data_IF_914943981101
#
_entry.id   IF_914943981101
#
_cell.length_a   1.000
_cell.length_b   1.000
_cell.length_c   1.000
_cell.angle_alpha   90.00
_cell.angle_beta   90.00
_cell.angle_gamma   90.00
#
_symmetry.space_group_name_H-M   'P 1'
#
loop_
_entity.id
_entity.type
_entity.pdbx_description
1 polymer ?
#
# COMPACT_ATOMS: atom_id res chain seq x y z
N UNK A 1 -36.57 -1.17 43.10
CA UNK A 1 -36.75 -2.07 42.28
C UNK A 1 -37.31 -2.05 41.31
N UNK A 2 -36.70 -1.77 39.83
CA UNK A 2 -36.82 -2.22 38.77
C UNK A 2 -35.99 -2.43 37.66
N UNK A 3 -35.33 -3.70 37.27
CA UNK A 3 -34.79 -3.98 36.38
C UNK A 3 -34.85 -3.43 34.95
N UNK A 4 -34.28 -2.76 34.47
CA UNK A 4 -33.95 -2.79 32.75
C UNK A 4 -33.27 -3.50 32.04
N UNK A 5 -33.67 -4.13 31.36
CA UNK A 5 -33.01 -4.96 30.37
C UNK A 5 -32.87 -4.28 29.39
N UNK A 6 -31.86 -3.87 28.55
CA UNK A 6 -31.17 -3.48 27.50
C UNK A 6 -31.01 -4.70 26.59
N UNK A 7 -31.87 -4.92 25.68
CA UNK A 7 -31.83 -5.92 24.92
C UNK A 7 -30.70 -5.46 23.45
N UNK A 8 -29.56 -5.59 23.69
CA UNK A 8 -29.10 -5.13 22.16
C UNK A 8 -29.34 -6.14 21.44
N UNK A 9 -29.88 -6.38 20.25
CA UNK A 9 -30.14 -7.02 19.07
C UNK A 9 -28.95 -7.03 18.16
N UNK A 10 -28.29 -8.29 18.19
CA UNK A 10 -26.78 -8.49 17.57
C UNK A 10 -27.31 -8.91 15.96
N UNK A 11 -27.56 -8.74 14.98
CA UNK A 11 -28.27 -9.14 13.61
C UNK A 11 -26.78 -10.20 13.41
N UNK A 12 -26.61 -11.60 13.81
CA UNK A 12 -25.83 -12.61 13.70
C UNK A 12 -26.67 -13.30 12.24
N UNK A 13 -25.91 -12.72 11.46
CA UNK A 13 -26.06 -13.10 9.62
C UNK A 13 -25.32 -14.81 9.55
N UNK A 14 -26.50 -15.79 10.57
CA UNK A 14 -25.47 -17.48 9.89
C UNK A 14 -25.80 -17.46 8.35
N UNK A 15 -24.94 -17.54 8.02
CA UNK A 15 -24.40 -18.55 7.03
C UNK A 15 -24.46 -20.37 7.12
N UNK A 16 -25.53 -20.52 6.48
CA UNK A 16 -25.46 -22.04 6.71
C UNK A 16 -24.37 -22.70 5.70
N UNK A 17 -23.12 -23.38 6.45
CA UNK A 17 -22.47 -24.28 5.91
C UNK A 17 -22.99 -25.69 5.56
N UNK A 18 -23.85 -25.69 4.58
CA UNK A 18 -24.02 -27.37 3.76
C UNK A 18 -22.29 -28.09 3.05
N UNK A 19 -21.98 -28.34 4.15
CA UNK A 19 -20.68 -29.11 3.62
C UNK A 19 -21.16 -30.37 3.07
N UNK A 20 -20.18 -30.20 1.31
CA UNK A 20 -20.02 -30.78 0.46
C UNK A 20 -18.51 -30.98 0.67
N UNK A 21 -18.52 -32.29 0.99
CA UNK A 21 -17.05 -33.25 1.01
C UNK A 21 -16.37 -33.33 -0.68
N UNK A 22 -16.18 -32.84 -1.33
CA UNK A 22 -15.49 -32.98 -2.55
C UNK A 22 -13.82 -32.83 -2.41
N UNK A 23 -13.37 -34.09 -2.05
CA UNK A 23 -11.65 -34.14 -2.11
C UNK A 23 -11.47 -33.89 -3.86
N UNK A 24 -11.26 -32.94 -4.28
CA UNK A 24 -10.36 -32.65 -5.65
C UNK A 24 -9.88 -31.02 -5.45
N UNK A 25 -8.23 -31.57 -5.89
CA UNK A 25 -7.51 -30.78 -6.13
C UNK A 25 -7.67 -29.76 -7.58
N UNK A 26 -9.11 -28.93 -7.12
CA UNK A 26 -9.19 -28.16 -7.95
C UNK A 26 -7.77 -27.21 -8.46
N UNK A 27 -6.80 -27.50 -9.06
CA UNK A 27 -6.07 -26.25 -10.00
C UNK A 27 -6.93 -25.69 -10.68
N UNK A 28 -7.81 -24.37 -10.04
CA UNK A 28 -8.08 -23.51 -11.13
C UNK A 28 -6.55 -23.27 -12.79
N UNK A 29 -7.36 -23.88 -13.70
CA UNK A 29 -6.72 -23.95 -14.54
C UNK A 29 -7.69 -22.70 -15.36
N UNK A 30 -6.24 -21.29 -15.03
CA UNK A 30 -6.33 -20.23 -15.95
C UNK A 30 -6.99 -19.98 -16.90
N UNK A 31 -8.36 -19.65 -17.46
CA UNK A 31 -8.83 -19.50 -18.49
C UNK A 31 -8.07 -18.70 -19.27
N UNK A 32 -6.74 -18.55 -19.23
CA UNK A 32 -5.80 -17.29 -19.95
C UNK A 32 -5.14 -18.74 -20.97
N UNK A 33 -5.27 -18.80 -22.40
CA UNK A 33 -4.57 -19.04 -23.20
C UNK A 33 -3.02 -19.39 -23.36
N UNK A 34 -2.63 -20.24 -23.99
CA UNK A 34 -0.85 -19.92 -23.81
C UNK A 34 -0.74 -18.74 -24.23
N UNK A 35 0.23 -17.75 -23.36
CA UNK A 35 1.24 -17.14 -23.18
C UNK A 35 1.84 -16.79 -24.37
N UNK A 36 1.10 -15.47 -25.82
CA UNK A 36 1.51 -15.16 -26.55
C UNK A 36 2.96 -14.40 -26.74
N UNK A 37 3.54 -14.59 -27.71
CA UNK A 37 5.06 -14.00 -27.78
C UNK A 37 4.62 -12.49 -27.94
N UNK A 38 5.23 -11.74 -28.33
CA UNK A 38 5.30 -10.67 -28.40
C UNK A 38 5.08 -9.87 -30.15
N UNK A 39 5.30 -8.55 -30.59
CA UNK A 39 5.20 -8.36 -31.98
C UNK A 39 6.65 -8.90 -32.36
N UNK A 40 6.33 -9.68 -33.33
CA UNK A 40 7.68 -10.14 -34.24
C UNK A 40 8.10 -10.97 -33.71
N UNK A 41 7.25 -11.66 -32.72
CA UNK A 41 7.91 -13.02 -32.21
C UNK A 41 9.43 -12.93 -31.03
N UNK A 42 9.25 -11.75 -31.00
CA UNK A 42 10.05 -11.28 -29.56
C UNK A 42 9.68 -11.25 -28.20
N UNK A 43 10.14 -11.05 -27.01
CA UNK A 43 9.40 -10.99 -25.96
C UNK A 43 8.91 -9.82 -25.76
N UNK A 44 7.63 -9.80 -24.68
CA UNK A 44 7.18 -8.52 -24.33
C UNK A 44 8.64 -8.01 -22.57
N UNK A 45 8.61 -6.64 -23.82
CA UNK A 45 9.53 -5.70 -22.78
C UNK A 45 8.90 -5.01 -21.50
N UNK A 46 8.96 -5.48 -20.18
CA UNK A 46 8.68 -4.80 -19.22
C UNK A 46 9.69 -3.67 -18.65
N UNK A 47 9.10 -2.55 -18.44
CA UNK A 47 9.82 -1.44 -17.43
C UNK A 47 9.64 -0.89 -16.30
N UNK A 48 9.86 -0.68 -15.17
CA UNK A 48 9.94 -0.03 -13.95
C UNK A 48 10.41 1.49 -13.77
N UNK A 49 9.24 2.13 -13.25
CA UNK A 49 9.75 3.32 -12.47
C UNK A 49 8.50 3.76 -11.23
N UNK A 50 9.76 3.92 -10.24
CA UNK A 50 9.30 4.61 -9.19
C UNK A 50 9.62 5.70 -8.62
N UNK A 51 8.93 6.39 -7.58
CA UNK A 51 8.42 7.81 -7.42
C UNK A 51 9.64 7.73 -6.04
N UNK A 52 9.96 7.21 -5.31
CA UNK A 52 11.11 7.13 -4.50
C UNK A 52 11.32 5.66 -3.86
N UNK A 53 12.16 5.13 -2.87
CA UNK A 53 12.55 4.00 -2.67
C UNK A 53 11.57 3.41 -1.61
N UNK A 54 10.30 3.05 -1.51
CA UNK A 54 9.36 2.60 -0.66
C UNK A 54 9.08 1.05 -0.37
N UNK A 55 9.06 0.74 0.98
CA UNK A 55 9.12 -0.83 1.00
C UNK A 55 7.62 -1.32 0.14
N UNK A 56 6.41 -0.43 0.05
CA UNK A 56 5.69 -1.01 -0.67
C UNK A 56 5.59 -0.96 -1.73
N UNK A 57 6.37 -0.78 -2.27
CA UNK A 57 6.51 -0.52 -3.91
C UNK A 57 7.20 -1.95 -4.38
N UNK A 58 8.67 -2.13 -3.12
CA UNK A 58 8.95 -3.52 -3.82
C UNK A 58 8.17 -4.58 -3.00
N UNK A 59 7.16 -4.70 -2.12
CA UNK A 59 5.95 -5.84 -2.07
C UNK A 59 5.13 -5.83 -3.12
N UNK A 60 4.50 -4.64 -3.57
CA UNK A 60 4.42 -4.89 -4.58
C UNK A 60 4.97 -5.59 -6.04
N UNK A 61 5.82 -5.05 -5.69
CA UNK A 61 6.63 -5.56 -7.55
C UNK A 61 6.99 -7.05 -7.18
N UNK A 62 7.28 -7.67 -6.03
CA UNK A 62 7.55 -9.05 -5.73
C UNK A 62 6.23 -9.19 -5.79
N UNK A 63 4.97 -9.25 -5.60
CA UNK A 63 3.60 -9.69 -5.16
C UNK A 63 3.60 -9.86 -6.94
N UNK A 64 3.45 -8.84 -7.98
CA UNK A 64 3.47 -8.88 -8.87
C UNK A 64 4.43 -9.99 -10.05
N UNK A 65 5.66 -9.87 -9.79
CA UNK A 65 6.00 -11.12 -9.99
C UNK A 65 5.80 -12.46 -9.78
N UNK A 66 5.41 -12.62 -8.38
CA UNK A 66 4.66 -13.73 -8.00
C UNK A 66 3.25 -14.12 -8.78
N UNK A 67 2.50 -13.27 -9.19
CA UNK A 67 1.04 -13.54 -9.45
C UNK A 67 1.60 -14.03 -10.86
N UNK A 68 2.38 -13.68 -11.87
CA UNK A 68 3.10 -13.79 -13.29
C UNK A 68 3.81 -14.81 -13.11
N UNK A 69 4.50 -15.48 -12.07
CA UNK A 69 4.54 -16.85 -11.85
C UNK A 69 3.72 -17.88 -11.42
N UNK A 70 2.68 -17.15 -10.70
CA UNK A 70 1.28 -18.54 -10.80
C UNK A 70 0.72 -18.73 -11.95
N UNK A 71 1.04 -17.53 -12.73
CA UNK A 71 -0.11 -17.47 -13.92
C UNK A 71 0.97 -18.52 -15.65
N UNK A 72 2.31 -18.70 -14.85
CA UNK A 72 3.05 -19.41 -15.89
C UNK A 72 3.92 -18.47 -16.85
N UNK A 73 3.98 -16.84 -17.17
CA UNK A 73 4.10 -16.48 -17.68
C UNK A 73 5.79 -16.19 -17.18
N UNK A 74 6.40 -16.46 -15.88
CA UNK A 74 7.53 -16.14 -15.42
C UNK A 74 7.76 -17.97 -15.11
N UNK A 75 8.31 -18.67 -14.67
CA UNK A 75 8.99 -19.75 -14.28
C UNK A 75 10.22 -19.96 -13.73
N UNK A 76 11.09 -19.25 -13.79
CA UNK A 76 12.85 -19.91 -13.41
C UNK A 76 13.54 -18.50 -12.14
N UNK A 77 12.73 -18.50 -10.93
CA UNK A 77 12.65 -17.72 -9.59
C UNK A 77 13.73 -18.48 -8.56
N UNK A 78 14.36 -19.09 -8.57
CA UNK A 78 15.42 -19.90 -7.90
C UNK A 78 16.27 -18.85 -7.22
N UNK A 79 16.18 -18.91 -6.04
CA UNK A 79 17.23 -17.42 -5.65
C UNK A 79 15.93 -16.12 -5.12
N UNK A 80 15.14 -16.07 -6.05
CA UNK A 80 14.32 -14.55 -5.81
C UNK A 80 13.53 -14.32 -5.01
N UNK A 81 13.43 -14.84 -4.24
CA UNK A 81 13.16 -15.14 -2.27
C UNK A 81 14.16 -14.35 -1.75
N UNK A 82 15.52 -14.63 -1.91
CA UNK A 82 16.58 -13.62 -1.18
C UNK A 82 17.04 -12.71 -1.79
N UNK A 83 16.57 -12.26 -3.08
CA UNK A 83 16.84 -11.06 -3.37
C UNK A 83 15.84 -10.01 -3.11
N UNK A 84 14.30 -10.27 -3.21
CA UNK A 84 13.16 -9.82 -2.64
C UNK A 84 13.92 -9.27 -0.82
N UNK A 85 14.00 -10.55 -0.18
CA UNK A 85 14.16 -9.84 1.16
C UNK A 85 14.95 -8.71 1.79
N UNK A 86 15.37 -8.33 0.43
CA UNK A 86 16.63 -7.26 0.38
C UNK A 86 15.65 -5.83 0.67
N UNK A 87 14.57 -5.97 0.23
CA UNK A 87 13.95 -5.14 0.01
C UNK A 87 13.97 -3.45 -0.74
N UNK A 88 15.65 -4.15 -1.85
CA UNK A 88 15.76 -3.05 -2.40
C UNK A 88 15.34 -3.17 -4.21
N UNK A 89 14.10 -2.30 -4.74
CA UNK A 89 13.47 -2.40 -5.38
C UNK A 89 14.89 -2.50 -7.36
N UNK A 90 15.71 -1.80 -6.91
CA UNK A 90 16.82 -2.01 -7.95
C UNK A 90 17.56 -3.01 -8.16
N UNK A 91 18.16 -3.79 -6.74
CA UNK A 91 18.53 -5.36 -6.91
C UNK A 91 17.38 -6.22 -7.52
N UNK A 92 16.29 -6.01 -6.99
CA UNK A 92 15.45 -6.86 -7.92
C UNK A 92 15.55 -6.74 -8.98
N UNK A 93 15.38 -5.64 -9.36
CA UNK A 93 14.70 -5.56 -10.95
C UNK A 93 15.87 -5.96 -11.64
N UNK A 94 17.38 -5.65 -11.31
CA UNK A 94 18.84 -5.56 -11.67
C UNK A 94 18.62 -7.56 -11.53
N UNK A 95 18.10 -8.55 -10.98
CA UNK A 95 18.45 -9.58 -10.64
C UNK A 95 17.28 -10.43 -11.62
N UNK A 96 16.40 -9.74 -12.09
CA UNK A 96 15.29 -10.20 -13.26
C UNK A 96 15.86 -9.78 -14.24
N UNK A 97 16.09 -9.13 -14.31
CA UNK A 97 16.41 -8.19 -15.79
C UNK A 97 18.16 -9.25 -16.27
N UNK A 98 18.95 -9.79 -15.12
CA UNK A 98 20.01 -10.60 -15.85
C UNK A 98 19.85 -11.90 -15.98
N UNK A 99 18.59 -12.50 -15.70
CA UNK A 99 18.06 -13.94 -15.80
C UNK A 99 17.02 -13.86 -16.78
N UNK A 100 17.00 -15.52 -17.36
CA UNK A 100 16.05 -15.61 -18.12
C UNK A 100 15.25 -16.60 -17.41
N UNK A 101 13.95 -15.74 -16.96
CA UNK A 101 13.27 -16.15 -15.58
C UNK A 101 11.80 -16.30 -16.60
N UNK A 102 11.67 -15.75 -18.22
CA UNK A 102 10.47 -16.30 -18.64
C UNK A 102 10.64 -15.96 -20.17
N UNK A 103 9.91 -16.93 -20.83
CA UNK A 103 9.96 -17.42 -22.69
C UNK A 103 9.36 -16.08 -22.81
N UNK A 104 8.39 -15.68 -22.34
CA UNK A 104 7.62 -14.81 -22.95
C UNK A 104 8.34 -12.87 -22.69
N UNK A 105 8.24 -12.83 -21.53
CA UNK A 105 8.90 -11.48 -20.80
C UNK A 105 10.23 -11.16 -20.45
N UNK A 106 10.75 -9.96 -21.14
CA UNK A 106 12.11 -9.51 -20.61
C UNK A 106 11.77 -8.41 -19.83
N UNK A 107 12.35 -8.60 -18.54
CA UNK A 107 12.55 -7.67 -17.23
C UNK A 107 13.82 -6.80 -18.28
N UNK A 108 13.47 -5.30 -18.44
CA UNK A 108 14.68 -4.41 -19.12
C UNK A 108 15.10 -3.73 -18.04
N UNK A 109 16.61 -4.01 -18.16
CA UNK A 109 17.43 -3.41 -17.10
C UNK A 109 17.52 -2.19 -17.23
N UNK A 110 17.69 -2.05 -18.86
CA UNK A 110 17.69 -0.06 -19.09
C UNK A 110 16.38 0.28 -19.31
N UNK A 111 15.39 -0.15 -18.72
CA UNK A 111 14.21 0.87 -18.03
C UNK A 111 13.81 0.62 -17.29
N UNK A 112 14.87 0.57 -16.16
CA UNK A 112 14.51 0.83 -14.57
C UNK A 112 14.71 2.64 -14.27
N UNK A 113 13.80 2.90 -13.61
CA UNK A 113 13.90 4.45 -12.95
C UNK A 113 13.37 4.30 -11.28
N UNK A 114 14.30 5.28 -10.88
CA UNK A 114 13.86 5.74 -10.07
C UNK A 114 13.99 7.32 -9.81
N UNK A 115 12.85 7.79 -9.47
CA UNK A 115 12.40 9.45 -9.77
C UNK A 115 13.34 10.38 -8.57
N UNK A 116 13.82 10.04 -7.35
CA UNK A 116 14.62 10.50 -6.48
C UNK A 116 15.96 10.29 -7.02
N UNK A 117 16.39 9.99 -8.00
CA UNK A 117 18.14 10.00 -8.24
C UNK A 117 17.95 10.98 -9.51
N UNK A 118 18.99 11.78 -9.45
CA UNK A 118 19.57 13.11 -9.92
C UNK A 118 19.52 13.26 -11.62
N UNK A 119 19.85 12.03 -11.73
CA UNK A 119 20.18 11.55 -13.28
C UNK A 119 18.78 11.28 -13.74
N UNK A 120 17.91 11.00 -13.31
CA UNK A 120 16.45 10.40 -14.00
C UNK A 120 15.56 11.14 -13.66
N UNK A 121 14.91 11.96 -15.12
CA UNK A 121 14.15 13.02 -15.09
C UNK A 121 12.91 12.34 -15.85
N UNK A 122 11.94 12.73 -15.82
CA UNK A 122 10.69 12.14 -16.12
C UNK A 122 10.37 12.47 -17.73
N UNK A 123 11.23 13.60 -18.06
CA UNK A 123 10.57 13.93 -19.28
C UNK A 123 11.63 12.87 -20.60
N UNK A 124 12.63 12.69 -19.80
CA UNK A 124 13.68 11.68 -20.61
C UNK A 124 12.62 10.00 -20.99
N UNK A 125 12.22 10.30 -19.88
CA UNK A 125 11.28 8.78 -19.73
C UNK A 125 10.47 9.01 -20.65
N UNK A 126 9.49 10.01 -20.44
CA UNK A 126 8.13 10.37 -21.92
C UNK A 126 8.62 10.40 -23.26
N UNK A 127 10.26 10.65 -23.61
CA UNK A 127 10.42 11.22 -24.53
C UNK A 127 10.73 9.03 -25.16
N UNK A 128 11.21 8.80 -24.48
CA UNK A 128 11.71 7.58 -24.95
C UNK A 128 10.29 6.42 -25.11
N UNK A 129 9.50 6.58 -24.50
CA UNK A 129 7.81 5.84 -24.24
C UNK A 129 7.37 6.95 -26.05
N UNK A 130 7.81 7.36 -25.98
CA UNK A 130 6.72 8.31 -27.29
C UNK A 130 7.99 7.80 -28.36
N UNK A 131 9.04 8.09 -28.61
CA UNK A 131 9.98 8.02 -29.79
C UNK A 131 10.46 6.09 -29.96
N UNK A 132 10.31 5.86 -29.05
CA UNK A 132 10.88 4.37 -29.12
C UNK A 132 9.64 3.23 -29.07
N UNK A 133 9.05 3.89 -28.36
CA UNK A 133 7.96 2.78 -28.23
C UNK A 133 8.36 1.42 -27.20
N UNK A 134 9.41 1.97 -26.23
CA UNK A 134 10.35 0.86 -25.57
C UNK A 134 10.35 1.22 -24.38
N UNK A 135 9.56 0.57 -23.21
CA UNK A 135 9.27 -0.39 -23.39
C UNK A 135 8.08 -0.65 -23.76
N UNK A 136 7.44 -2.20 -23.85
CA UNK A 136 5.64 -2.41 -24.52
C UNK A 136 4.86 -1.82 -23.21
N UNK A 137 5.27 -2.21 -21.68
CA UNK A 137 4.72 -2.03 -20.40
C UNK A 137 5.57 -1.05 -19.94
N UNK A 138 4.95 -0.66 -18.80
CA UNK A 138 6.15 -0.17 -17.78
C UNK A 138 5.31 -0.20 -16.72
N UNK A 139 5.51 -0.64 -15.37
CA UNK A 139 5.05 -0.57 -14.21
C UNK A 139 5.97 0.56 -13.36
N UNK A 140 4.56 1.54 -13.14
CA UNK A 140 4.37 2.93 -12.02
C UNK A 140 4.32 2.65 -10.94
N UNK A 141 5.34 3.01 -10.16
CA UNK A 141 5.06 2.55 -8.70
C UNK A 141 5.26 4.19 -7.78
N UNK A 142 3.59 4.30 -6.68
CA UNK A 142 3.17 5.40 -5.91
C UNK A 142 3.16 6.72 -6.77
N UNK A 143 2.10 7.82 -6.17
CA UNK A 143 1.32 8.87 -7.01
C UNK A 143 2.24 9.14 -8.00
N UNK A 144 3.89 10.03 -7.79
CA UNK A 144 4.14 10.31 -8.30
C UNK A 144 4.74 10.20 -9.97
N UNK A 145 5.03 8.78 -9.71
CA UNK A 145 5.67 8.61 -10.89
C UNK A 145 4.57 7.83 -11.61
N UNK A 146 3.12 7.70 -11.66
CA UNK A 146 1.93 7.48 -12.05
C UNK A 146 1.02 8.99 -12.56
N UNK A 147 1.35 9.93 -12.05
CA UNK A 147 0.70 11.14 -12.40
C UNK A 147 1.99 11.48 -13.84
N UNK A 148 2.97 11.57 -13.52
CA UNK A 148 4.14 11.79 -14.65
C UNK A 148 3.95 11.09 -15.82
N UNK A 149 3.45 9.79 -15.60
CA UNK A 149 3.70 8.77 -16.96
C UNK A 149 2.21 8.68 -17.63
N UNK A 150 1.43 9.12 -17.08
CA UNK A 150 -0.39 8.25 -17.42
C UNK A 150 -0.48 9.98 -17.82
N UNK A 151 0.59 10.45 -19.11
CA UNK A 151 -0.28 11.74 -19.93
C UNK A 151 -0.39 10.94 -21.33
N UNK A 152 -1.13 12.34 -22.50
CA UNK A 152 -1.55 11.80 -23.56
C UNK A 152 0.13 11.79 -24.37
N UNK A 153 1.17 11.77 -23.95
CA UNK A 153 2.29 12.13 -25.11
C UNK A 153 2.83 10.63 -25.73
N UNK A 154 2.62 9.65 -25.09
CA UNK A 154 2.89 8.32 -25.38
C UNK A 154 1.61 7.43 -25.52
N UNK A 155 1.47 6.44 -26.32
CA UNK A 155 0.95 4.97 -26.18
C UNK A 155 1.37 3.86 -25.60
N UNK A 156 2.34 4.03 -24.90
CA UNK A 156 2.89 2.65 -24.10
C UNK A 156 2.16 2.93 -22.85
N UNK A 157 1.78 1.08 -22.98
CA UNK A 157 0.76 0.91 -21.71
C UNK A 157 1.26 1.09 -20.20
N UNK A 158 0.61 2.16 -19.62
CA UNK A 158 1.44 2.38 -18.11
C UNK A 158 0.00 1.02 -16.67
N UNK A 159 1.38 0.96 -16.03
CA UNK A 159 0.49 0.03 -14.80
C UNK A 159 0.71 0.38 -13.34
N UNK A 160 -0.54 1.19 -12.93
CA UNK A 160 -0.01 2.00 -11.45
C UNK A 160 -0.47 1.66 -10.50
N UNK A 161 0.49 0.96 -9.37
CA UNK A 161 0.32 0.65 -8.43
C UNK A 161 0.55 1.43 -7.13
N UNK A 162 0.11 1.41 -6.17
CA UNK A 162 0.83 1.84 -5.07
C UNK A 162 0.17 3.07 -4.73
N UNK A 163 -0.70 3.72 -5.62
CA UNK A 163 -0.68 5.08 -5.61
C UNK A 163 -2.12 5.66 -4.24
N UNK A 164 -1.59 6.27 -3.81
CA UNK A 164 -2.63 6.73 -2.10
C UNK A 164 -4.02 7.12 -2.91
N UNK A 165 -4.67 7.45 -3.83
CA UNK A 165 -5.66 7.66 -4.75
C UNK A 165 -5.32 8.20 -6.12
N UNK A 166 -5.06 7.31 -6.93
CA UNK A 166 -4.89 7.91 -8.64
C UNK A 166 -6.30 8.54 -9.13
N UNK A 167 -7.61 8.51 -8.41
CA UNK A 167 -8.35 9.35 -9.03
C UNK A 167 -7.74 10.64 -8.40
N UNK A 168 -7.44 10.93 -7.36
CA UNK A 168 -7.43 12.88 -6.67
C UNK A 168 -5.75 12.69 -6.88
N UNK A 169 -5.16 11.82 -7.47
CA UNK A 169 -3.83 12.27 -8.03
C UNK A 169 -3.69 12.88 -9.33
N UNK A 170 -4.38 12.58 -10.38
CA UNK A 170 -5.31 12.96 -11.44
C UNK A 170 -4.52 11.81 -12.59
N UNK A 171 -4.30 10.79 -11.82
CA UNK A 171 -3.52 9.55 -12.92
C UNK A 171 -5.16 8.82 -13.67
N UNK A 172 -6.40 9.09 -13.35
CA UNK A 172 -6.57 8.05 -13.79
C UNK A 172 -8.50 9.11 -13.43
N UNK A 173 -9.36 8.57 -14.52
CA UNK A 173 -10.43 9.64 -14.20
C UNK A 173 -11.46 9.46 -12.87
N UNK A 174 -11.30 8.10 -13.23
CA UNK A 174 -12.78 7.29 -11.97
C UNK A 174 -12.20 5.96 -12.02
N UNK A 175 -12.97 5.04 -10.85
CA UNK A 175 -12.49 3.60 -10.74
C UNK A 175 -12.72 2.54 -12.10
N UNK A 176 -13.80 3.51 -12.20
CA UNK A 176 -14.50 2.55 -13.34
C UNK A 176 -13.95 2.96 -14.84
N UNK A 177 -13.41 4.08 -15.18
CA UNK A 177 -12.59 4.54 -16.46
C UNK A 177 -11.35 5.28 -16.23
N UNK A 178 -10.50 4.91 -16.67
CA UNK A 178 -8.74 5.86 -16.55
C UNK A 178 -9.09 7.13 -17.40
N UNK A 179 -10.19 7.37 -18.29
CA UNK A 179 -9.56 8.31 -19.09
C UNK A 179 -8.90 8.53 -20.41
N UNK A 180 -8.23 7.19 -20.38
CA UNK A 180 -6.74 7.12 -20.99
C UNK A 180 -6.75 5.56 -21.59
N UNK A 181 -6.41 5.09 -22.47
CA UNK A 181 -6.34 3.95 -23.34
C UNK A 181 -5.66 3.04 -22.75
N UNK A 182 -4.37 3.82 -22.76
CA UNK A 182 -3.03 2.95 -22.21
C UNK A 182 -2.61 2.97 -20.76
N UNK A 183 -3.60 3.37 -20.13
CA UNK A 183 -3.49 3.54 -18.30
C UNK A 183 -3.98 2.72 -17.61
N UNK A 184 -3.97 1.91 -16.81
CA UNK A 184 -4.48 1.25 -15.44
C UNK A 184 -4.16 1.42 -14.64
N UNK A 185 -5.00 1.94 -13.36
CA UNK A 185 -4.37 2.26 -12.09
C UNK A 185 -5.13 1.57 -10.88
N UNK A 186 -4.27 0.73 -9.78
CA UNK A 186 -4.84 -0.42 -9.05
C UNK A 186 -5.62 0.60 -8.39
N UNK A 187 -7.02 0.26 -7.70
CA UNK A 187 -7.80 1.27 -6.63
C UNK A 187 -8.10 0.81 -6.03
N UNK A 188 -8.37 1.09 -4.18
CA UNK A 188 -9.64 1.14 -3.68
C UNK A 188 -10.00 2.27 -2.77
N UNK A 189 -10.74 2.37 -3.10
CA UNK A 189 -11.77 4.05 -2.67
C UNK A 189 -11.73 4.19 -1.48
N UNK A 190 -12.39 3.19 -0.94
CA UNK A 190 -12.65 3.20 0.52
C UNK A 190 -11.70 2.61 1.37
N UNK A 191 -10.42 2.40 1.49
CA UNK A 191 -9.40 1.71 2.10
C UNK A 191 -9.43 2.26 3.75
N UNK A 192 -9.17 3.54 3.21
CA UNK A 192 -8.66 4.87 4.05
C UNK A 192 -9.79 5.18 5.05
N UNK A 193 -11.32 5.05 4.60
CA UNK A 193 -12.41 5.16 5.16
C UNK A 193 -12.89 3.59 6.34
N UNK A 194 -12.48 2.47 5.48
CA UNK A 194 -12.42 1.64 6.33
C UNK A 194 -11.19 1.22 7.28
N UNK A 195 -10.40 1.88 7.17
CA UNK A 195 -8.75 1.68 8.21
C UNK A 195 -9.53 2.63 9.15
N UNK A 196 -9.86 3.83 9.44
CA UNK A 196 -10.43 4.52 9.92
C UNK A 196 -11.48 4.38 11.06
N UNK A 197 -12.85 4.15 10.62
CA UNK A 197 -13.40 3.45 11.14
C UNK A 197 -13.44 2.62 11.95
N UNK A 198 -12.77 1.42 11.41
CA UNK A 198 -11.94 0.20 12.19
C UNK A 198 -11.45 0.72 13.44
N UNK A 199 -10.38 1.35 13.96
CA UNK A 199 -9.73 1.99 14.33
C UNK A 199 -10.51 3.08 15.75
N UNK A 200 -11.70 3.68 14.80
CA UNK A 200 -12.56 4.42 15.79
C UNK A 200 -13.22 3.21 16.28
N UNK A 201 -13.84 1.93 15.76
CA UNK A 201 -15.21 1.02 16.61
C UNK A 201 -13.88 0.36 17.21
N UNK A 202 -12.45 0.48 17.87
CA UNK A 202 -11.91 -0.77 18.52
C UNK A 202 -11.32 0.48 19.68
N UNK A 203 -11.53 1.76 19.29
CA UNK A 203 -10.94 2.54 20.52
C UNK A 203 -11.73 3.36 21.38
N UNK A 204 -12.99 4.01 20.28
CA UNK A 204 -13.75 4.89 20.59
C UNK A 204 -13.26 6.21 21.47
N UNK A 205 -12.41 6.62 20.49
CA UNK A 205 -11.75 7.98 20.92
C UNK A 205 -12.61 9.70 20.65
N UNK A 206 -12.77 10.08 21.36
CA UNK A 206 -12.82 11.52 21.37
C UNK A 206 -12.49 13.18 20.77
N UNK A 207 -10.91 12.40 20.67
CA UNK A 207 -9.70 13.51 19.82
C UNK A 207 -9.01 12.43 19.57
N UNK A 208 -8.47 12.66 18.11
CA UNK A 208 -8.06 11.81 17.36
C UNK A 208 -6.71 13.13 16.86
N UNK A 209 -5.23 12.69 17.49
CA UNK A 209 -4.27 13.64 16.91
C UNK A 209 -3.51 12.65 15.43
N UNK A 210 -3.07 13.81 15.24
CA UNK A 210 -2.69 13.83 13.37
C UNK A 210 -1.13 14.77 13.36
N UNK A 211 -0.47 14.44 12.65
CA UNK A 211 0.93 15.01 12.24
C UNK A 211 0.93 14.63 10.58
N UNK A 212 1.31 15.66 9.51
CA UNK A 212 1.54 15.72 8.43
C UNK A 212 2.06 16.89 7.86
N UNK A 213 2.05 16.95 6.67
CA UNK A 213 2.84 18.49 5.85
C UNK A 213 1.11 19.00 5.49
N UNK A 214 1.47 20.52 5.74
CA UNK A 214 -0.17 21.04 5.02
C UNK A 214 0.58 21.27 3.80
N UNK A 215 -0.02 20.61 2.77
CA UNK A 215 -0.13 20.02 1.07
C UNK A 215 -1.76 19.45 0.80
N UNK A 216 -1.98 19.86 -0.38
CA UNK A 216 -2.80 19.54 -0.83
C UNK A 216 -2.39 17.44 -1.09
N UNK A 217 -1.15 17.40 -1.47
CA UNK A 217 -0.80 15.77 -1.61
C UNK A 217 -0.37 15.35 -0.04
N UNK A 218 -0.16 16.14 0.89
CA UNK A 218 -0.34 15.24 2.24
C UNK A 218 -1.66 15.11 2.63
N UNK A 219 -2.80 15.66 2.40
CA UNK A 219 -4.26 16.35 3.03
C UNK A 219 -4.83 14.26 2.13
N UNK A 220 -3.92 14.05 0.66
CA UNK A 220 -4.30 12.70 0.14
C UNK A 220 -3.36 11.47 0.77
N UNK A 221 -2.68 11.68 0.86
CA UNK A 221 -1.63 10.36 1.38
C UNK A 221 -1.75 10.14 2.73
N UNK A 222 -2.06 10.96 3.25
CA UNK A 222 -2.62 11.16 4.98
C UNK A 222 -4.39 10.83 5.46
N UNK A 223 -5.12 10.80 4.07
CA UNK A 223 -6.69 10.54 4.41
C UNK A 223 -7.09 11.52 5.40
N UNK A 224 -6.59 12.44 5.05
CA UNK A 224 -7.53 13.61 5.66
C UNK A 224 -9.15 13.65 5.92
N UNK A 225 -9.20 13.62 4.37
CA UNK A 225 -10.52 13.82 3.76
C UNK A 225 -11.79 12.37 4.80
N UNK A 226 -11.11 11.44 4.76
CA UNK A 226 -11.87 10.49 5.37
C UNK A 226 -11.65 10.66 6.93
N UNK A 227 -10.81 11.04 7.55
CA UNK A 227 -10.59 11.24 8.41
C UNK A 227 -11.33 11.93 9.02
N UNK A 228 -11.72 13.26 8.28
CA UNK A 228 -12.71 14.85 8.77
C UNK A 228 -14.06 13.83 8.30
N UNK A 229 -14.52 13.54 7.32
CA UNK A 229 -15.70 12.76 7.11
C UNK A 229 -16.36 12.18 7.72
N UNK A 230 -15.58 11.08 8.72
CA UNK A 230 -15.73 10.35 9.83
C UNK A 230 -16.04 10.93 11.39
N UNK A 231 -15.05 12.15 11.79
CA UNK A 231 -15.00 12.70 12.39
C UNK A 231 -16.71 13.61 12.59
N UNK A 232 -17.28 14.16 11.33
CA UNK A 232 -18.02 14.85 11.35
C UNK A 232 -19.61 13.68 11.66
N UNK A 233 -19.53 12.54 10.86
CA UNK A 233 -20.09 11.44 11.26
C UNK A 233 -20.01 10.96 12.87
N UNK A 234 -19.28 11.12 13.37
CA UNK A 234 -18.85 10.25 14.91
C UNK A 234 -19.15 10.70 15.91
N UNK A 235 -18.37 12.22 15.90
CA UNK A 235 -19.13 13.47 16.39
C UNK A 235 -17.28 13.56 17.85
N UNK A 236 -16.14 12.93 17.06
CA UNK A 236 -14.83 13.25 17.55
C UNK A 236 -14.31 14.55 17.11
N UNK A 237 -13.26 15.04 17.63
CA UNK A 237 -12.05 15.94 17.64
C UNK A 237 -11.00 15.30 16.63
N UNK A 238 -10.13 16.40 16.02
CA UNK A 238 -9.51 16.00 14.98
C UNK A 238 -8.26 17.40 15.72
N UNK A 239 -7.26 16.85 16.50
CA UNK A 239 -6.17 17.94 16.90
C UNK A 239 -5.08 17.21 15.72
N UNK A 240 -4.68 18.98 15.19
CA UNK A 240 -3.44 18.81 14.14
C UNK A 240 -2.21 18.88 14.38
N UNK A 241 -1.04 19.13 14.27
CA UNK A 241 0.07 19.42 13.90
C UNK A 241 0.46 19.42 12.31
N UNK A 242 1.61 20.50 12.35
CA UNK A 242 1.67 20.85 10.25
C UNK A 242 3.54 20.38 11.07
N UNK A 243 4.23 19.38 9.72
CA UNK A 243 5.55 19.48 9.79
C UNK A 243 5.81 19.51 8.41
N UNK A 244 7.42 19.86 7.89
CA UNK A 244 7.64 19.83 6.65
C UNK A 244 8.40 18.73 6.71
N UNK A 245 8.24 17.85 5.28
CA UNK A 245 8.96 16.17 4.93
C UNK A 245 10.20 17.38 4.62
N UNK A 246 10.98 16.18 5.20
CA UNK A 246 12.73 15.85 4.54
C UNK A 246 12.84 15.94 3.09
N UNK A 247 13.25 17.16 2.17
CA UNK A 247 13.47 16.51 0.64
C UNK A 247 14.98 16.27 0.43
N UNK A 248 16.10 16.08 1.55
CA UNK A 248 17.43 16.14 1.09
C UNK A 248 17.75 15.19 2.85
N UNK A 249 18.58 14.57 2.72
CA UNK A 249 19.34 13.88 3.55
C UNK A 249 19.60 14.68 4.71
N UNK A 250 20.48 16.23 4.92
CA UNK A 250 20.59 17.02 5.90
C UNK A 250 19.37 17.38 6.41
N UNK A 251 18.15 17.68 6.02
CA UNK A 251 16.97 17.92 6.88
C UNK A 251 16.87 17.21 7.76
N UNK A 252 16.77 15.92 7.30
CA UNK A 252 15.77 14.69 8.13
C UNK A 252 16.47 15.04 10.35
N UNK A 253 17.60 15.41 10.36
CA UNK A 253 17.61 16.23 11.83
C UNK A 253 16.77 17.19 12.41
N UNK A 254 16.56 18.27 11.87
CA UNK A 254 15.58 19.21 11.91
C UNK A 254 14.04 18.50 11.87
N UNK A 255 13.87 17.88 11.14
CA UNK A 255 12.51 17.13 10.65
C UNK A 255 12.36 16.28 11.97
N UNK A 256 13.43 15.48 12.26
CA UNK A 256 12.73 14.76 13.57
C UNK A 256 12.90 15.77 15.19
N UNK A 257 13.39 16.58 15.01
CA UNK A 257 13.17 17.47 16.48
C UNK A 257 11.74 18.09 16.44
N UNK A 258 10.93 18.22 15.32
CA UNK A 258 10.03 19.33 14.55
C UNK A 258 8.54 17.99 15.00
N UNK A 259 8.68 16.75 14.63
CA UNK A 259 7.91 15.61 14.59
C UNK A 259 8.11 15.11 16.32
N UNK A 260 8.83 15.28 16.68
CA UNK A 260 9.30 14.91 18.46
C UNK A 260 8.55 16.36 19.04
N UNK A 261 8.86 17.60 18.89
CA UNK A 261 7.64 18.97 19.14
C UNK A 261 5.94 18.28 19.49
N UNK A 262 5.70 17.71 17.83
CA UNK A 262 4.47 17.88 17.98
C UNK A 262 3.90 16.79 18.44
N UNK A 263 4.20 15.50 18.81
CA UNK A 263 3.88 14.31 19.59
C UNK A 263 4.27 14.69 20.85
N UNK A 264 5.05 15.31 21.20
CA UNK A 264 4.86 15.60 22.93
C UNK A 264 3.96 16.52 23.10
N UNK A 265 3.77 16.99 22.11
CA UNK A 265 2.06 18.35 22.49
C UNK A 265 0.70 17.06 22.48
N UNK A 266 0.88 16.85 21.28
CA UNK A 266 -0.42 15.74 20.75
C UNK A 266 -0.60 14.86 21.90
N UNK A 267 0.57 14.12 22.50
CA UNK A 267 0.13 12.97 24.03
C UNK A 267 -0.40 13.93 25.01
N UNK A 268 -0.27 15.14 25.32
CA UNK A 268 -1.19 15.75 26.49
C UNK A 268 -2.71 16.35 25.94
N UNK A 269 -2.47 16.18 24.58
CA UNK A 269 -4.29 16.64 24.14
C UNK A 269 -4.74 15.86 23.24
N UNK A 270 -5.21 14.50 23.71
CA UNK A 270 -5.81 13.44 22.41
C UNK A 270 -5.63 12.12 23.15
N UNK A 271 -6.79 11.26 22.59
CA UNK A 271 -6.84 10.07 23.01
C UNK A 271 -6.59 8.75 22.39
N UNK A 272 -5.85 9.53 20.97
CA UNK A 272 -5.42 8.57 20.39
C UNK A 272 -4.66 8.78 18.80
N UNK A 273 -3.81 8.88 18.37
CA UNK A 273 -2.55 9.11 17.61
C UNK A 273 -2.84 8.69 16.16
N UNK A 274 -2.79 9.30 15.29
CA UNK A 274 -2.86 8.81 13.91
C UNK A 274 -1.43 8.73 13.19
N UNK A 275 -0.95 7.60 12.80
CA UNK A 275 0.57 7.81 12.27
C UNK A 275 0.13 7.51 10.61
N UNK A 276 0.63 8.68 10.02
CA UNK A 276 0.39 8.70 8.51
C UNK A 276 1.44 9.01 7.71
N UNK A 277 2.81 9.40 7.92
CA UNK A 277 3.98 9.91 7.74
C UNK A 277 4.79 8.63 7.34
N UNK A 278 5.12 8.49 6.22
CA UNK A 278 5.96 7.36 5.65
C UNK A 278 7.20 7.94 5.40
N UNK A 279 7.68 9.15 6.41
CA UNK A 279 9.03 9.73 5.75
C UNK A 279 10.10 9.60 7.25
N UNK A 280 9.49 8.48 7.83
CA UNK A 280 9.85 7.85 9.82
C UNK A 280 10.61 6.60 9.34
N UNK A 281 11.92 6.81 9.72
CA UNK A 281 12.72 5.82 9.94
C UNK A 281 12.06 5.04 10.73
N UNK A 282 12.03 3.54 10.51
CA UNK A 282 11.29 2.34 11.30
C UNK A 282 12.20 2.09 12.97
N UNK A 283 13.54 2.66 12.83
CA UNK A 283 14.55 2.99 13.75
C UNK A 283 14.49 3.85 14.56
N UNK A 284 13.54 4.88 14.37
CA UNK A 284 13.50 6.55 15.32
C UNK A 284 11.93 5.90 16.30
N UNK A 285 11.26 5.00 15.22
CA UNK A 285 9.88 5.36 16.23
C UNK A 285 9.50 4.24 17.78
N UNK A 286 10.33 3.84 18.42
CA UNK A 286 10.51 3.74 19.80
C UNK A 286 10.26 4.87 20.27
N UNK A 287 11.19 5.62 20.04
CA UNK A 287 11.85 7.09 20.53
C UNK A 287 10.55 8.21 20.52
N UNK A 288 10.05 8.40 19.15
CA UNK A 288 9.19 8.70 18.77
C UNK A 288 7.91 9.05 19.84
N UNK A 289 7.69 7.40 19.89
CA UNK A 289 6.42 7.03 20.26
C UNK A 289 6.20 7.36 21.88
N UNK A 290 8.03 7.37 22.40
CA UNK A 290 7.89 7.79 24.18
C UNK A 290 6.59 8.76 24.76
N UNK A 291 6.55 9.69 24.48
CA UNK A 291 5.48 10.70 24.85
C UNK A 291 4.05 9.98 25.19
N UNK A 292 3.48 9.28 23.98
CA UNK A 292 2.26 8.42 23.85
C UNK A 292 2.05 7.41 25.00
N UNK A 293 3.04 6.57 25.58
CA UNK A 293 3.37 5.79 26.39
C UNK A 293 3.29 6.37 27.57
N UNK A 294 3.87 7.39 27.84
CA UNK A 294 4.20 8.09 29.23
C UNK A 294 2.42 8.42 29.40
N UNK A 295 1.94 9.20 28.04
CA UNK A 295 0.35 9.47 28.54
C UNK A 295 -0.61 7.88 28.35
N UNK A 296 -0.23 7.18 28.21
CA UNK A 296 -1.01 6.11 27.81
C UNK A 296 -2.17 6.24 26.64
N UNK A 297 -1.63 6.89 25.84
CA UNK A 297 -2.26 7.47 24.16
C UNK A 297 -1.90 6.10 23.18
N UNK A 298 -2.83 5.23 22.82
CA UNK A 298 -2.79 4.57 21.86
C UNK A 298 -2.06 5.17 20.64
N UNK A 299 -1.07 4.54 19.79
CA UNK A 299 -0.80 4.93 18.36
C UNK A 299 -0.92 4.24 17.08
N UNK A 300 -1.94 4.62 16.33
CA UNK A 300 -2.64 3.91 14.96
C UNK A 300 -1.65 3.91 14.20
N UNK A 301 -1.15 2.88 13.06
CA UNK A 301 -0.68 3.10 11.83
C UNK A 301 -1.45 2.97 10.73
N UNK A 302 -1.16 3.96 9.71
CA UNK A 302 -1.98 3.96 8.61
C UNK A 302 -1.49 2.85 7.75
N UNK A 303 0.09 3.05 7.69
CA UNK A 303 1.14 2.38 6.73
C UNK A 303 1.44 0.86 7.00
N UNK A 304 1.04 -0.02 7.90
CA UNK A 304 0.86 -1.00 8.38
C UNK A 304 2.09 -1.72 9.49
N UNK A 305 2.45 -2.97 8.99
CA UNK A 305 2.79 -3.94 10.42
C UNK A 305 4.23 -3.24 10.85
N UNK A 306 4.90 -2.27 10.07
CA UNK A 306 6.49 -1.92 9.80
C UNK A 306 6.61 -1.28 11.53
N UNK A 307 5.23 -0.14 11.22
CA UNK A 307 5.01 1.34 12.47
C UNK A 307 4.67 -0.17 14.00
N UNK A 308 3.80 -0.80 13.21
CA UNK A 308 2.87 -1.99 15.10
C UNK A 308 4.36 -2.53 15.66
N UNK A 309 4.90 -3.31 14.59
CA UNK A 309 6.66 -3.70 15.00
C UNK A 309 7.44 -2.93 15.81
N UNK A 310 7.62 -1.62 15.19
CA UNK A 310 8.47 -0.92 15.97
C UNK A 310 7.93 0.27 16.97
N UNK A 311 6.59 -0.13 17.33
CA UNK A 311 5.81 0.35 18.79
C UNK A 311 4.57 1.28 18.55
N UNK A 312 4.26 1.18 17.21
CA UNK A 312 2.42 1.49 17.42
C UNK A 312 1.48 0.30 18.07
N UNK A 313 0.63 1.04 19.01
CA UNK A 313 -0.48 -0.07 19.23
C UNK A 313 -0.49 -1.44 18.16
N UNK A 314 -1.51 -0.85 17.20
CA UNK A 314 -2.26 -1.61 16.05
C UNK A 314 -2.21 -0.67 14.53
N UNK A 315 -2.10 -1.80 14.10
CA UNK A 315 -2.65 -1.00 12.37
C UNK A 315 -3.69 -1.92 11.89
N UNK A 316 -4.95 -1.62 11.32
CA UNK A 316 -5.52 -2.13 9.89
C UNK A 316 -5.09 -1.91 9.06
N UNK A 317 -4.06 -3.28 8.33
CA UNK A 317 -4.06 -3.10 6.77
C UNK A 317 -5.06 -3.84 6.03
N UNK A 318 -5.09 -2.38 4.90
CA UNK A 318 -6.53 -2.88 4.00
C UNK A 318 -4.90 -2.76 2.90
N UNK A 319 -3.76 -3.31 2.93
CA UNK A 319 -3.14 -3.58 1.79
C UNK A 319 -2.88 -4.81 1.90
N UNK A 320 -2.90 -5.32 0.41
CA UNK A 320 -2.93 -7.01 0.75
C UNK A 320 -1.96 -6.84 -0.61
N UNK A 321 -0.70 -6.96 -0.53
CA UNK A 321 0.37 -6.90 -1.47
C UNK A 321 0.83 -7.89 -2.70
N UNK A 322 0.09 -9.18 -1.94
CA UNK A 322 -0.06 -10.74 -2.75
C UNK A 322 -1.22 -10.75 -3.26
N UNK A 323 -2.30 -9.93 -2.68
CA UNK A 323 -3.56 -10.25 -3.78
C UNK A 323 -4.16 -8.98 -4.88
N UNK A 324 -3.34 -7.90 -4.27
CA UNK A 324 -3.18 -6.71 -5.37
C UNK A 324 -2.00 -7.22 -6.40
N UNK A 325 -1.25 -7.83 -6.22
CA UNK A 325 0.34 -8.13 -7.31
C UNK A 325 -0.46 -9.14 -7.88
N UNK A 326 -1.13 -10.07 -7.93
CA UNK A 326 -1.76 -11.38 -8.30
C UNK A 326 -2.85 -10.59 -9.32
N UNK A 327 -3.58 -9.60 -8.80
CA UNK A 327 -4.76 -8.78 -9.46
C UNK A 327 -4.06 -7.97 -10.57
N UNK A 328 -3.10 -7.94 -10.10
CA UNK A 328 -1.84 -6.64 -11.22
C UNK A 328 -1.97 -7.46 -12.31
N UNK A 329 -1.18 -8.72 -12.01
CA UNK A 329 -0.53 -9.72 -13.10
C UNK A 329 -1.32 -10.20 -13.99
N UNK A 330 -2.78 -10.46 -13.71
CA UNK A 330 -3.88 -10.94 -14.35
C UNK A 330 -3.99 -10.21 -15.26
N UNK A 331 -3.94 -8.54 -15.17
CA UNK A 331 -4.75 -7.48 -15.70
C UNK A 331 -3.31 -7.40 -16.66
N UNK A 332 -2.37 -7.19 -15.88
CA UNK A 332 -1.01 -7.06 -17.27
C UNK A 332 -0.91 -8.18 -18.28
N UNK A 333 -1.02 -9.53 -17.86
CA UNK A 333 -1.65 -10.76 -18.44
C UNK A 333 -2.77 -10.38 -20.38
N UNK A 334 -3.82 -9.56 -19.24
CA UNK A 334 -5.29 -9.08 -20.25
C UNK A 334 -4.66 -8.20 -21.57
N UNK A 335 -3.87 -7.59 -20.87
CA UNK A 335 -3.27 -6.46 -21.74
C UNK A 335 -2.42 -7.17 -22.85
N UNK A 336 -1.40 -7.72 -22.16
CA UNK A 336 -0.05 -8.93 -23.52
C UNK A 336 -1.11 -9.24 -24.09
N UNK A 337 -2.22 -9.91 -24.02
CA UNK A 337 -3.18 -10.52 -24.90
C UNK A 337 -3.99 -9.87 -25.50
N UNK A 338 -3.69 -8.19 -25.80
CA UNK A 338 -4.76 -7.62 -26.75
C UNK A 338 -5.68 -6.36 -25.80
N UNK A 339 -5.96 -6.57 -24.43
CA UNK A 339 -6.96 -5.99 -24.02
C UNK A 339 -6.05 -4.55 -23.38
N UNK A 340 -7.21 -3.52 -23.77
CA UNK A 340 -6.15 -2.32 -23.40
C UNK A 340 -6.53 -2.13 -22.06
N UNK A 341 -5.28 -1.23 -21.51
CA UNK A 341 -5.46 -1.08 -19.99
C UNK A 341 -6.45 -0.41 -19.44
N UNK A 342 -7.49 0.79 -20.28
CA UNK A 342 -8.66 1.39 -19.68
C UNK A 342 -9.68 0.61 -19.69
N UNK A 343 -9.66 -0.73 -20.49
CA UNK A 343 -11.09 -1.76 -20.12
C UNK A 343 -11.04 -2.60 -19.06
N UNK A 344 -9.23 -2.32 -18.26
CA UNK A 344 -9.46 -3.44 -17.54
C UNK A 344 -10.13 -3.16 -16.46
N UNK A 345 -10.46 -3.88 -15.42
CA UNK A 345 -10.80 -3.31 -13.64
C UNK A 345 -9.48 -3.13 -13.09
N UNK A 346 -9.69 -1.86 -12.83
CA UNK A 346 -9.13 -1.50 -11.79
C UNK A 346 -9.49 -1.79 -10.05
N UNK A 347 -10.65 -1.56 -9.95
CA UNK A 347 -10.82 -1.89 -8.25
C UNK A 347 -10.56 -3.40 -7.87
N UNK A 348 -9.58 -3.20 -6.57
CA UNK A 348 -9.41 -4.30 -5.68
C UNK A 348 -9.65 -4.25 -4.22
N UNK A 349 -10.11 -4.35 -3.49
CA UNK A 349 -10.74 -3.84 -2.03
C UNK A 349 -9.65 -5.77 -1.20
N UNK A 350 -8.68 -5.44 -0.92
CA UNK A 350 -8.31 -5.65 0.00
C UNK A 350 -8.85 -6.01 1.42
N UNK A 351 -9.19 -7.29 1.64
CA UNK A 351 -9.85 -8.33 3.02
C UNK A 351 -8.57 -7.12 4.46
N UNK A 352 -8.98 -6.74 5.46
CA UNK A 352 -8.61 -6.10 6.34
C UNK A 352 -7.49 -7.11 7.36
N UNK A 353 -6.29 -6.89 7.65
CA UNK A 353 -5.28 -7.77 8.20
C UNK A 353 -5.69 -6.40 9.97
N UNK A 354 -5.58 -7.27 10.78
CA UNK A 354 -5.44 -6.40 12.04
C UNK A 354 -4.03 -7.13 12.68
N UNK A 355 -3.12 -6.03 13.00
CA UNK A 355 -1.57 -6.29 13.24
C UNK A 355 -1.34 -5.36 14.76
N UNK A 356 -1.33 -5.94 15.52
CA UNK A 356 -1.16 -5.71 17.12
C UNK A 356 0.30 -5.98 17.85
N UNK A 357 0.68 -5.14 18.78
CA UNK A 357 2.02 -5.08 19.52
C UNK A 357 1.80 -4.94 20.98
N UNK A 358 1.77 -6.45 21.69
CA UNK A 358 1.73 -7.27 22.97
C UNK A 358 2.22 -6.33 24.01
N UNK A 359 3.28 -5.60 23.57
CA UNK A 359 4.55 -5.13 24.87
C UNK A 359 4.01 -3.42 24.49
N UNK A 360 3.38 -3.03 23.53
CA UNK A 360 2.84 -1.71 23.75
C UNK A 360 1.29 -1.57 24.11
N UNK A 361 0.62 -2.65 23.97
CA UNK A 361 -0.46 -2.90 24.96
C UNK A 361 -0.41 -2.49 26.49
N UNK A 362 0.71 -3.61 26.68
CA UNK A 362 1.07 -3.68 28.14
C UNK A 362 1.77 -2.78 28.58
N UNK A 363 2.58 -1.57 27.76
CA UNK A 363 2.91 -0.45 28.31
C UNK A 363 1.97 1.00 28.24
N UNK A 364 0.57 0.83 27.56
CA UNK A 364 -0.72 1.61 27.97
C UNK A 364 -1.38 0.99 28.16
N UNK A 365 -1.44 0.16 29.64
CA UNK A 365 -2.36 -0.80 30.16
C UNK A 365 -3.70 -1.07 29.60
N UNK A 366 -3.54 -1.34 27.92
CA UNK A 366 -4.65 -1.35 27.47
C UNK A 366 -5.20 -2.99 27.61
N UNK A 367 -6.09 -2.86 28.00
CA UNK A 367 -7.35 -4.50 27.89
C UNK A 367 -7.68 -4.54 26.30
N UNK A 368 -7.41 -5.45 26.01
CA UNK A 368 -7.69 -5.93 24.40
C UNK A 368 -8.98 -6.93 24.92
N UNK A 369 -9.94 -6.26 24.43
CA UNK A 369 -11.15 -6.94 24.13
C UNK A 369 -10.99 -8.33 23.58
N UNK A 370 -11.80 -9.08 23.90
CA UNK A 370 -11.80 -10.77 23.74
C UNK A 370 -12.27 -10.91 21.80
N UNK A 371 -13.20 -9.94 21.32
CA UNK A 371 -13.55 -9.63 19.78
C UNK A 371 -12.09 -9.28 19.39
N UNK A 372 -11.78 -8.50 19.80
CA UNK A 372 -10.12 -8.02 18.86
C UNK A 372 -9.03 -9.51 18.87
N UNK A 373 -9.03 -9.91 20.02
CA UNK A 373 -7.93 -10.88 19.79
C UNK A 373 -8.48 -12.10 18.99
N UNK A 374 -9.95 -11.89 19.12
CA UNK A 374 -10.39 -13.39 18.00
C UNK A 374 -9.60 -13.09 16.60
N UNK A 375 -9.82 -12.01 16.64
CA UNK A 375 -9.95 -10.98 14.85
C UNK A 375 -8.55 -11.05 14.61
N UNK A 376 -7.18 -11.28 15.62
CA UNK A 376 -5.67 -10.67 15.45
C UNK A 376 -5.67 -11.44 14.10
N UNK A 377 -4.65 -11.54 13.47
CA UNK A 377 -3.79 -11.74 12.21
C UNK A 377 -2.53 -11.75 12.73
N UNK A 378 -1.87 -11.12 13.03
CA UNK A 378 -0.62 -11.03 13.87
C UNK A 378 -0.09 -10.18 14.68
N UNK A 379 0.31 -10.24 15.84
CA UNK A 379 0.87 -10.26 17.09
C UNK A 379 1.99 -9.97 17.52
N UNK A 380 2.96 -8.82 17.60
CA UNK A 380 3.85 -8.71 18.28
C UNK A 380 4.47 -9.06 19.46
N UNK A 381 5.17 -9.18 19.98
CA UNK A 381 5.20 -9.79 21.52
C UNK A 381 5.65 -8.93 21.93
N UNK A 382 7.05 -7.78 21.73
CA UNK A 382 8.25 -6.77 21.91
C UNK A 382 8.22 -5.81 20.95
N UNK A 383 8.74 -4.94 20.80
CA UNK A 383 8.78 -3.75 20.10
C UNK A 383 10.22 -4.15 19.41
N UNK A 384 10.45 -4.08 18.22
CA UNK A 384 11.92 -4.07 17.51
C UNK A 384 12.19 -5.74 17.48
N UNK A 385 11.02 -6.68 17.89
CA UNK A 385 11.44 -8.44 17.05
C UNK A 385 12.01 -8.41 16.02
N UNK A 386 12.88 -9.31 15.10
CA UNK A 386 12.38 -9.87 14.09
C UNK A 386 11.24 -10.56 13.69
#
# INVERSE_FOLDING_TARGET
>A
MRKLAVQITIFLCLLVLSAVETTGTVSAAYPGGIPDIGPDGAKWRIGYCESENFITYTETLVAVVKGLEESGWVNNLAGFDSVAATGDSGAIWEWLATREVSPYLEFAGDAFYNLREQDVRAEDIVNRLNDRRDPDLLLAMGAQAGYLLSNFLHDTDIFVFAASNAVRSGIIDSVHDSGKDHVWAHMDEQRFERQIKAFYDILRFRKLGMVYEDSDNARIYSAVNEVEALAREKGYEIVRYYVREPRTPEEYPGYYREVQAAYNKLATEVDAMYVTIASLESTKLPQLFQPFYDHKIPVLSQLGNIEVKNGALLTVSVMDAVNIGRFGADNIIKCLQGAKPRDLEQSFQSSPQITLNAEVARKLDYKLPFELVMVLDEAYQTIGSP
#
